data_IF_005009979234
#
_entry.id   IF_005009979234
#
_cell.length_a   1.000
_cell.length_b   1.000
_cell.length_c   1.000
_cell.angle_alpha   90.00
_cell.angle_beta   90.00
_cell.angle_gamma   90.00
#
_symmetry.space_group_name_H-M   'P 1'
#
loop_
_entity.id
_entity.type
_entity.pdbx_description
1 polymer ?
#
# COMPACT_ATOMS: atom_id res chain seq x y z
N UNK A 1 4.03 0.26 -8.25
CA UNK A 1 4.00 1.19 -7.22
C UNK A 1 3.13 2.05 -6.95
N UNK A 2 2.01 2.63 -6.14
CA UNK A 2 0.94 3.28 -6.17
C UNK A 2 1.61 4.59 -5.13
N UNK A 3 1.50 5.81 -5.05
CA UNK A 3 2.10 6.82 -3.88
C UNK A 3 3.58 7.04 -4.16
N UNK A 4 3.66 6.48 -5.64
CA UNK A 4 5.39 6.39 -5.05
C UNK A 4 6.08 7.67 -5.72
N UNK A 5 5.68 9.00 -6.03
CA UNK A 5 6.41 10.19 -6.08
C UNK A 5 7.06 10.92 -5.00
N UNK A 6 6.65 10.07 -3.61
CA UNK A 6 7.90 10.66 -2.04
C UNK A 6 7.21 10.10 -1.18
N UNK A 7 8.05 9.69 0.41
CA UNK A 7 8.05 8.70 1.30
C UNK A 7 8.41 7.44 1.10
N UNK A 8 7.68 6.79 1.63
CA UNK A 8 7.66 4.81 1.97
C UNK A 8 7.55 4.85 0.55
N UNK A 9 6.36 5.21 -0.56
CA UNK A 9 6.28 4.72 -1.78
C UNK A 9 7.51 4.61 -2.68
N UNK A 10 8.64 5.99 -2.47
CA UNK A 10 9.51 6.10 -3.06
C UNK A 10 10.73 5.23 -2.59
N UNK A 11 10.76 5.07 -1.45
CA UNK A 11 12.23 4.41 -1.20
C UNK A 11 11.87 2.33 -1.18
N UNK A 12 10.56 2.62 -1.62
CA UNK A 12 10.07 1.19 -1.59
C UNK A 12 10.55 0.72 -3.06
N UNK A 13 9.80 1.86 -3.58
CA UNK A 13 10.07 1.74 -5.70
C UNK A 13 11.80 1.83 -5.88
N UNK A 14 12.50 2.73 -5.01
CA UNK A 14 14.18 2.76 -5.38
C UNK A 14 14.40 1.28 -4.99
N UNK A 15 14.17 1.10 -3.83
CA UNK A 15 15.00 -0.30 -3.31
C UNK A 15 14.86 -1.44 -4.01
N UNK A 16 13.43 -1.75 -4.76
CA UNK A 16 12.90 -2.64 -6.17
C UNK A 16 13.69 -2.11 -7.07
N UNK A 17 13.95 -1.38 -7.72
CA UNK A 17 14.85 -0.58 -9.20
C UNK A 17 16.43 -1.29 -8.69
N UNK A 18 16.85 -0.69 -7.54
CA UNK A 18 17.83 -1.31 -7.21
C UNK A 18 18.60 -2.84 -6.73
N UNK A 19 17.39 -3.92 -6.97
CA UNK A 19 17.15 -4.85 -7.25
C UNK A 19 17.17 -5.77 -8.67
N UNK A 20 17.02 -4.50 -9.37
CA UNK A 20 16.99 -4.66 -10.80
C UNK A 20 15.24 -5.01 -11.12
N UNK A 21 14.37 -4.46 -10.58
CA UNK A 21 12.95 -4.84 -10.98
C UNK A 21 13.00 -3.61 -12.12
N UNK A 22 12.19 -4.25 -12.96
CA UNK A 22 11.00 -3.29 -13.88
C UNK A 22 10.11 -1.97 -12.70
N UNK A 23 10.48 -1.06 -12.85
CA UNK A 23 9.57 -0.32 -11.33
C UNK A 23 8.16 0.86 -12.17
N UNK A 24 7.45 0.94 -12.12
CA UNK A 24 6.39 1.65 -12.38
C UNK A 24 6.03 2.72 -11.14
N UNK A 25 6.57 3.70 -11.29
CA UNK A 25 6.39 5.12 -10.10
C UNK A 25 4.72 5.32 -10.66
N UNK A 26 3.70 5.07 -10.11
CA UNK A 26 2.82 5.44 -10.30
C UNK A 26 2.65 6.94 -9.09
N UNK A 27 2.08 7.66 -9.92
CA UNK A 27 1.90 8.95 -9.03
C UNK A 27 0.51 9.73 -10.07
N UNK A 28 -0.23 10.79 -8.55
CA UNK A 28 -1.04 11.20 -9.74
C UNK A 28 -0.80 12.45 -10.29
N UNK A 29 0.09 13.16 -9.54
CA UNK A 29 0.83 14.34 -10.10
C UNK A 29 1.76 14.40 -11.36
N UNK A 30 1.52 13.79 -12.47
CA UNK A 30 2.46 13.97 -13.59
C UNK A 30 3.96 14.72 -13.35
N UNK A 31 3.41 16.03 -12.85
CA UNK A 31 5.60 16.71 -12.56
C UNK A 31 6.45 16.02 -11.34
N UNK A 32 5.66 15.45 -10.29
CA UNK A 32 6.29 14.90 -9.52
C UNK A 32 6.45 13.65 -9.56
N UNK A 33 5.76 13.04 -10.27
CA UNK A 33 5.76 11.76 -10.94
C UNK A 33 7.34 10.84 -11.43
N UNK A 34 7.17 11.93 -12.71
CA UNK A 34 8.47 12.07 -13.64
C UNK A 34 9.24 12.20 -13.10
N UNK A 35 9.81 13.49 -11.96
CA UNK A 35 10.92 13.75 -11.32
C UNK A 35 11.33 13.01 -10.27
N UNK A 36 10.19 11.93 -9.84
CA UNK A 36 10.74 10.73 -8.81
C UNK A 36 10.96 9.31 -9.85
N UNK A 37 10.60 9.29 -10.70
CA UNK A 37 10.82 8.29 -11.76
C UNK A 37 12.36 8.31 -12.39
N UNK A 38 12.70 9.44 -12.59
CA UNK A 38 13.68 9.86 -13.16
C UNK A 38 15.34 9.32 -12.19
N UNK A 39 15.01 10.08 -10.63
CA UNK A 39 15.50 9.97 -9.84
C UNK A 39 16.37 8.54 -9.39
N UNK A 40 15.58 7.29 -9.80
CA UNK A 40 15.94 6.22 -10.07
C UNK A 40 15.52 4.99 -10.94
N UNK A 41 16.19 6.19 -12.44
CA UNK A 41 16.04 5.23 -13.27
C UNK A 41 14.74 4.25 -13.59
N UNK A 42 13.51 4.55 -13.08
CA UNK A 42 11.74 3.90 -13.45
C UNK A 42 11.32 4.32 -14.02
N UNK A 43 10.26 4.06 -14.58
CA UNK A 43 9.19 4.46 -15.05
C UNK A 43 8.27 5.21 -14.57
N UNK A 44 7.76 6.33 -15.46
CA UNK A 44 6.84 6.77 -14.56
C UNK A 44 5.31 6.54 -14.88
N UNK A 45 4.38 5.93 -14.06
CA UNK A 45 2.68 5.83 -14.97
C UNK A 45 2.07 7.11 -14.05
N UNK A 46 0.92 7.67 -15.01
CA UNK A 46 0.30 8.44 -14.43
C UNK A 46 -1.18 7.65 -13.82
N UNK A 47 -0.97 7.59 -12.43
CA UNK A 47 -2.17 6.82 -11.78
C UNK A 47 -2.77 7.20 -10.07
N UNK A 48 -4.12 7.86 -10.66
CA UNK A 48 -4.68 8.22 -9.02
C UNK A 48 -5.52 7.11 -9.60
N UNK A 49 -5.41 6.63 -7.78
CA UNK A 49 -6.30 5.47 -7.44
C UNK A 49 -7.79 6.11 -7.14
N UNK A 50 -7.96 7.19 -7.09
CA UNK A 50 -9.66 8.01 -6.83
C UNK A 50 -10.14 8.08 -8.13
N UNK A 51 -9.54 7.73 -8.69
CA UNK A 51 -10.07 7.91 -10.70
C UNK A 51 -10.61 6.34 -11.28
N UNK A 52 -11.09 6.54 -12.02
CA UNK A 52 -11.58 5.18 -12.60
C UNK A 52 -11.25 5.15 -13.82
N UNK A 53 -11.02 6.03 -14.67
CA UNK A 53 -10.62 6.37 -15.91
C UNK A 53 -9.18 6.09 -15.68
N UNK A 54 -8.08 7.20 -14.56
CA UNK A 54 -7.27 6.38 -14.43
C UNK A 54 -6.08 5.24 -14.53
N UNK A 55 -7.15 4.42 -13.72
CA UNK A 55 -7.30 3.15 -12.96
C UNK A 55 -7.12 2.39 -14.41
N UNK A 56 -8.09 2.66 -15.09
CA UNK A 56 -8.24 1.85 -16.68
C UNK A 56 -7.38 2.46 -17.16
N UNK A 57 -6.91 3.42 -18.22
CA UNK A 57 -5.71 3.93 -18.68
C UNK A 57 -4.53 3.35 -17.72
N UNK A 58 -4.11 2.95 -16.66
CA UNK A 58 -2.87 2.41 -15.88
C UNK A 58 -3.16 0.87 -16.34
N UNK A 59 -4.00 0.40 -16.14
CA UNK A 59 -4.18 -1.00 -16.47
C UNK A 59 -3.87 -1.47 -17.72
N UNK A 60 -4.19 -0.50 -18.30
CA UNK A 60 -4.37 -0.66 -19.94
C UNK A 60 -2.35 -0.85 -20.82
N UNK A 61 -1.95 0.48 -20.40
CA UNK A 61 -0.74 0.84 -20.33
C UNK A 61 0.41 0.14 -19.91
N UNK A 62 -0.06 -0.77 -19.08
CA UNK A 62 0.26 -1.77 -18.42
C UNK A 62 0.77 -3.10 -19.18
N UNK A 63 -1.02 -3.75 -19.95
CA UNK A 63 -1.30 -4.49 -20.59
C UNK A 63 -0.45 -4.69 -21.92
N UNK A 64 -0.60 -3.60 -22.57
CA UNK A 64 0.20 -2.71 -24.01
C UNK A 64 1.27 -3.09 -23.75
N UNK A 65 2.20 -2.83 -23.05
CA UNK A 65 3.44 -2.52 -22.44
C UNK A 65 4.52 -4.01 -22.44
N UNK A 66 3.88 -4.62 -21.25
CA UNK A 66 4.55 -5.81 -20.47
C UNK A 66 3.96 -6.72 -20.67
N UNK A 67 2.19 -6.90 -20.87
CA UNK A 67 1.90 -7.58 -20.92
C UNK A 67 1.55 -8.97 -19.53
N UNK A 68 2.32 -8.51 -18.80
CA UNK A 68 2.02 -9.27 -16.94
C UNK A 68 2.50 -7.84 -15.89
N UNK A 69 1.72 -8.16 -14.71
CA UNK A 69 2.29 -7.31 -13.76
C UNK A 69 2.85 -9.04 -12.74
N UNK A 70 4.02 -8.52 -12.14
CA UNK A 70 4.49 -9.66 -11.36
C UNK A 70 4.05 -9.21 -9.84
N UNK A 71 4.19 -7.88 -9.67
CA UNK A 71 4.15 -7.18 -8.20
C UNK A 71 3.18 -5.78 -8.18
N UNK A 72 2.35 -5.72 -7.17
CA UNK A 72 1.66 -4.78 -6.90
C UNK A 72 1.99 -4.30 -5.94
N UNK A 73 2.37 -2.70 -5.54
CA UNK A 73 2.49 -2.41 -4.14
C UNK A 73 1.43 -1.58 -4.16
N UNK A 74 0.09 -1.18 -2.91
CA UNK A 74 -0.65 -0.51 -2.84
C UNK A 74 -0.34 0.48 -1.66
N UNK A 75 0.49 1.22 -1.83
CA UNK A 75 1.20 1.77 -0.85
C UNK A 75 0.25 3.45 -0.68
N UNK A 76 -0.43 4.12 -1.82
CA UNK A 76 -1.02 5.28 -1.81
C UNK A 76 -2.36 5.32 -0.24
N UNK A 77 -2.20 6.30 -0.07
CA UNK A 77 -2.99 6.65 1.60
C UNK A 77 -2.71 7.86 1.59
N UNK A 78 -3.50 8.40 2.44
CA UNK A 78 -3.78 9.78 3.09
C UNK A 78 -3.92 9.85 4.55
N UNK A 79 -3.83 10.35 5.50
CA UNK A 79 -4.21 10.54 6.63
C UNK A 79 -4.82 11.44 7.00
N UNK A 80 -6.53 11.45 6.66
CA UNK A 80 -7.39 13.02 7.39
C UNK A 80 -7.46 12.78 9.22
N UNK A 81 -7.06 13.68 10.01
CA UNK A 81 -7.22 14.12 11.57
C UNK A 81 -7.61 15.15 11.30
N UNK A 82 -9.52 14.57 12.30
CA UNK A 82 -10.55 15.40 12.32
C UNK A 82 -10.90 15.44 13.92
N UNK A 83 -10.21 15.20 14.85
CA UNK A 83 -10.14 15.12 16.11
C UNK A 83 -10.27 13.58 16.51
N UNK A 84 -11.20 13.71 17.53
CA UNK A 84 -11.38 12.36 18.17
C UNK A 84 -12.79 11.71 17.59
N UNK A 85 -13.27 10.46 17.98
CA UNK A 85 -14.18 9.84 17.28
C UNK A 85 -15.54 10.47 17.26
N UNK A 86 -15.59 10.65 18.31
CA UNK A 86 -16.88 12.04 18.62
C UNK A 86 -17.19 12.92 17.30
N UNK A 87 -15.83 13.62 17.09
CA UNK A 87 -15.77 14.78 15.98
C UNK A 87 -15.58 14.23 14.27
N UNK A 88 -15.12 12.76 14.32
CA UNK A 88 -15.37 12.67 13.04
C UNK A 88 -16.32 12.97 12.10
N UNK A 89 -16.00 14.02 11.09
CA UNK A 89 -17.12 14.22 9.67
C UNK A 89 -17.35 12.77 9.04
N UNK A 90 -18.13 13.08 8.16
CA UNK A 90 -18.92 11.99 6.93
C UNK A 90 -17.98 12.42 5.38
N UNK A 91 -17.62 13.49 5.68
CA UNK A 91 -16.12 14.09 4.49
C UNK A 91 -14.95 13.37 4.59
N UNK A 92 -14.75 13.29 6.29
CA UNK A 92 -13.00 12.96 6.54
C UNK A 92 -13.43 10.97 6.45
N UNK A 93 -14.22 10.94 6.78
CA UNK A 93 -14.26 9.16 6.30
C UNK A 93 -14.69 8.87 4.90
N UNK A 94 -15.13 9.63 4.12
CA UNK A 94 -15.97 9.37 2.94
C UNK A 94 -14.08 9.39 1.69
N UNK A 95 -13.80 10.54 2.62
CA UNK A 95 -12.38 10.84 1.50
C UNK A 95 -11.06 9.98 2.20
N UNK A 96 -11.17 9.76 3.26
CA UNK A 96 -10.18 8.74 3.73
C UNK A 96 -10.37 7.30 2.93
N UNK A 97 -11.39 6.66 3.18
CA UNK A 97 -11.87 5.51 2.40
C UNK A 97 -11.84 5.61 0.94
N UNK A 98 -12.38 6.72 0.24
CA UNK A 98 -12.27 6.33 -1.50
C UNK A 98 -10.68 6.31 -1.67
N UNK A 99 -9.22 7.01 -1.15
CA UNK A 99 -8.02 6.75 -1.42
C UNK A 99 -7.68 5.46 -0.73
N UNK A 100 -7.50 5.09 0.43
CA UNK A 100 -7.11 3.72 0.97
C UNK A 100 -7.99 2.55 1.22
N UNK A 101 -9.10 2.40 0.80
CA UNK A 101 -9.89 1.17 0.72
C UNK A 101 -10.38 0.96 -1.05
N UNK A 102 -11.24 2.20 -1.54
CA UNK A 102 -12.12 1.89 -2.29
C UNK A 102 -11.16 1.99 -3.67
N UNK A 103 -10.71 2.90 -3.71
CA UNK A 103 -9.28 3.00 -4.77
C UNK A 103 -8.27 1.32 -4.87
N UNK A 104 -8.16 1.77 -3.78
CA UNK A 104 -6.79 -0.05 -3.17
C UNK A 104 -7.21 -0.86 -4.56
N UNK A 105 -8.95 -1.16 -3.79
CA UNK A 105 -9.83 -2.25 -4.57
C UNK A 105 -10.33 -2.60 -5.99
N UNK A 106 -10.56 -0.83 -6.19
CA UNK A 106 -10.42 -1.01 -7.74
C UNK A 106 -9.28 -1.12 -8.75
N UNK A 107 -8.10 -0.53 -8.16
CA UNK A 107 -6.66 -1.12 -8.74
C UNK A 107 -6.39 -2.46 -8.91
N UNK A 108 -6.94 -3.15 -7.40
CA UNK A 108 -6.10 -4.39 -7.37
C UNK A 108 -7.00 -5.11 -8.76
N UNK A 109 -8.40 -4.84 -8.48
CA UNK A 109 -9.65 -5.46 -9.39
C UNK A 109 -8.98 -5.35 -10.73
N UNK A 110 -8.35 -4.06 -11.13
CA UNK A 110 -8.26 -3.54 -12.61
C UNK A 110 -6.92 -4.76 -13.08
N UNK A 111 -6.11 -4.99 -12.15
CA UNK A 111 -4.45 -5.21 -12.19
C UNK A 111 -4.65 -6.63 -12.49
N UNK A 112 -6.08 -7.26 -11.57
CA UNK A 112 -5.73 -8.77 -11.54
C UNK A 112 -6.06 -9.69 -12.82
N UNK A 113 -6.34 -9.70 -13.74
CA UNK A 113 -5.78 -10.26 -15.03
C UNK A 113 -4.26 -10.09 -15.14
N UNK A 114 -4.07 -8.79 -14.94
CA UNK A 114 -2.63 -9.02 -15.71
C UNK A 114 -1.61 -10.00 -13.94
N UNK A 115 -1.93 -9.87 -13.18
CA UNK A 115 -1.55 -10.48 -11.66
C UNK A 115 -1.16 -11.93 -12.13
N UNK A 116 -2.62 -12.48 -13.03
CA UNK A 116 -2.53 -13.98 -12.77
C UNK A 116 -1.82 -14.79 -14.33
N UNK A 117 -1.07 -13.18 -14.53
CA UNK A 117 0.00 -13.79 -16.01
C UNK A 117 0.87 -14.32 -14.98
N UNK A 118 1.39 -13.54 -14.16
CA UNK A 118 2.60 -13.83 -13.62
C UNK A 118 2.86 -15.35 -12.76
N UNK A 119 3.95 -15.65 -12.84
CA UNK A 119 4.47 -17.02 -12.40
C UNK A 119 4.75 -17.11 -11.27
N UNK A 120 4.77 -15.64 -10.21
CA UNK A 120 4.91 -15.55 -8.92
C UNK A 120 4.22 -13.88 -8.40
N UNK A 121 3.05 -13.75 -8.51
CA UNK A 121 2.05 -12.33 -8.19
C UNK A 121 2.14 -12.33 -6.70
N UNK A 122 2.54 -10.96 -6.50
CA UNK A 122 2.53 -10.88 -5.10
C UNK A 122 2.05 -9.08 -4.69
N UNK A 123 0.95 -9.19 -3.94
CA UNK A 123 0.20 -8.31 -4.14
C UNK A 123 0.86 -7.74 -2.27
N UNK A 124 1.26 -6.58 -1.86
CA UNK A 124 1.76 -5.94 -0.96
C UNK A 124 0.44 -4.76 -0.39
N UNK A 125 -0.17 -4.87 0.56
CA UNK A 125 -1.28 -3.70 0.59
C UNK A 125 0.10 -2.87 1.99
N UNK A 126 -0.14 -1.73 1.86
CA UNK A 126 0.67 -0.92 2.95
C UNK A 126 -0.31 -0.29 4.20
N UNK A 127 -0.71 -1.39 5.20
CA UNK A 127 -1.84 -1.05 6.21
C UNK A 127 -0.74 -0.44 7.18
N UNK A 128 -1.57 -0.63 8.35
CA UNK A 128 -0.83 0.13 9.30
C UNK A 128 -1.61 -0.32 10.88
N UNK A 129 -0.22 -0.45 11.99
CA UNK A 129 -0.29 -0.96 13.44
C UNK A 129 -2.26 -0.70 13.66
N UNK A 130 -2.60 0.37 13.45
CA UNK A 130 -3.63 1.19 13.72
C UNK A 130 -4.85 0.55 13.01
N UNK A 131 -4.46 -0.57 12.19
CA UNK A 131 -5.51 -1.11 11.62
C UNK A 131 -5.65 -2.32 12.43
N UNK A 132 -4.97 -2.98 13.29
CA UNK A 132 -5.17 -3.91 13.83
C UNK A 132 -6.30 -3.58 15.18
N UNK A 133 -7.07 -4.54 15.11
CA UNK A 133 -7.90 -3.76 17.00
C UNK A 133 -7.45 -4.47 17.86
N UNK A 134 -7.13 -5.53 17.49
CA UNK A 134 -6.08 -6.18 18.84
C UNK A 134 -5.06 -4.75 19.54
N UNK A 135 -3.87 -4.84 18.36
CA UNK A 135 -2.64 -3.05 18.98
C UNK A 135 -3.93 -2.39 19.59
N UNK A 136 -4.92 -2.05 19.09
CA UNK A 136 -5.73 -0.85 19.43
C UNK A 136 -6.44 -0.81 20.52
N UNK A 137 -6.50 -2.28 21.00
CA UNK A 137 -7.22 -2.32 22.75
C UNK A 137 -6.66 -2.79 23.42
N UNK A 138 -5.23 -2.76 23.20
CA UNK A 138 -3.91 -3.51 24.27
C UNK A 138 -3.83 -1.59 24.78
N UNK A 139 -3.71 -1.87 26.16
CA UNK A 139 -3.36 -0.86 26.96
C UNK A 139 -1.53 -0.69 27.26
N UNK A 140 -1.05 -1.80 26.93
CA UNK A 140 0.32 -2.15 26.64
C UNK A 140 1.49 -0.96 25.54
N UNK A 141 0.12 -0.95 24.19
CA UNK A 141 0.59 -0.21 22.98
C UNK A 141 0.49 1.21 23.36
N UNK A 142 1.99 1.64 22.78
CA UNK A 142 1.39 3.21 22.46
C UNK A 142 0.69 3.68 22.10
N UNK A 143 0.06 3.43 20.87
CA UNK A 143 -1.11 3.59 20.19
C UNK A 143 -2.56 3.79 20.84
N UNK A 144 -2.56 2.97 22.02
CA UNK A 144 -3.87 2.68 23.13
C UNK A 144 -4.84 4.44 22.81
N UNK A 145 -4.03 5.55 23.10
CA UNK A 145 -4.77 6.69 23.53
C UNK A 145 -5.03 7.32 21.58
N UNK A 146 -4.36 6.78 20.51
CA UNK A 146 -5.51 7.58 19.46
C UNK A 146 -6.61 6.94 19.26
N UNK A 147 -7.53 7.91 18.86
CA UNK A 147 -8.73 8.11 18.82
C UNK A 147 -9.82 8.37 17.76
N UNK A 148 -8.76 8.72 16.46
CA UNK A 148 -9.76 8.99 15.54
C UNK A 148 -10.26 7.76 15.06
N UNK A 149 -10.90 8.44 14.14
CA UNK A 149 -11.81 7.14 13.32
C UNK A 149 -11.70 7.02 11.47
N UNK A 150 -11.86 7.88 10.86
CA UNK A 150 -10.73 8.01 9.18
C UNK A 150 -9.91 6.71 9.09
N UNK A 151 -8.78 7.08 9.63
CA UNK A 151 -7.15 6.66 9.13
C UNK A 151 -7.52 5.35 9.89
N UNK A 152 -7.80 4.96 11.12
CA UNK A 152 -7.86 3.40 11.73
C UNK A 152 -8.53 2.50 11.25
N UNK A 153 -10.18 3.04 10.77
CA UNK A 153 -10.96 1.66 10.19
C UNK A 153 -10.57 1.87 8.62
N UNK A 154 -10.19 2.39 7.95
CA UNK A 154 -9.51 2.42 6.88
C UNK A 154 -8.51 1.17 6.77
N UNK A 155 -7.97 1.40 7.56
CA UNK A 155 -6.74 0.40 7.67
C UNK A 155 -7.25 -0.85 7.90
N UNK A 156 -7.79 -0.89 9.10
CA UNK A 156 -8.78 -2.20 9.39
C UNK A 156 -9.63 -2.98 8.30
N UNK A 157 -10.41 -2.22 7.74
CA UNK A 157 -10.80 -2.52 6.55
C UNK A 157 -9.70 -2.74 5.44
N UNK A 158 -8.61 -2.70 5.00
CA UNK A 158 -8.16 -2.73 3.63
C UNK A 158 -6.79 -4.12 4.87
N UNK A 159 -6.81 -4.38 6.08
CA UNK A 159 -6.74 -5.51 6.53
C UNK A 159 -7.38 -6.95 6.03
N UNK A 160 -8.89 -6.62 6.39
CA UNK A 160 -9.70 -7.50 5.47
C UNK A 160 -10.13 -7.57 4.54
N UNK A 161 -9.72 -6.69 3.72
CA UNK A 161 -9.73 -6.92 2.08
C UNK A 161 -8.85 -7.50 2.17
N UNK A 162 -7.68 -7.44 2.29
CA UNK A 162 -6.62 -8.25 1.93
C UNK A 162 -6.32 -9.67 2.23
N UNK A 163 -7.13 -9.98 3.45
CA UNK A 163 -7.56 -11.38 3.69
C UNK A 163 -8.73 -12.01 2.66
N UNK A 164 -9.57 -10.87 2.36
CA UNK A 164 -10.61 -12.11 1.65
C UNK A 164 -9.79 -11.98 0.19
N UNK A 165 -8.86 -11.01 -0.54
CA UNK A 165 -8.27 -11.80 -1.25
C UNK A 165 -7.39 -12.73 -1.56
N UNK A 166 -6.58 -12.70 -0.34
CA UNK A 166 -5.60 -13.65 -0.12
C UNK A 166 -6.50 -15.09 0.27
N UNK A 167 -7.64 -15.46 0.85
CA UNK A 167 -8.29 -16.52 0.60
C UNK A 167 -8.96 -16.89 -1.03
N UNK A 168 -9.17 -15.72 -1.65
CA UNK A 168 -9.76 -15.98 -3.23
C UNK A 168 -8.59 -16.55 -4.01
N UNK A 169 -7.29 -16.58 -3.75
CA UNK A 169 -6.35 -16.35 -4.89
C UNK A 169 -5.37 -17.54 -4.19
N UNK A 170 -5.70 -18.50 -2.88
CA UNK A 170 -4.67 -19.28 -1.78
C UNK A 170 -4.39 -20.44 -2.93
N UNK A 171 -5.00 -21.12 -3.79
CA UNK A 171 -4.90 -22.43 -5.03
C UNK A 171 -3.67 -21.91 -6.10
N UNK A 172 -3.41 -19.95 -5.94
CA UNK A 172 -2.40 -19.91 -7.36
C UNK A 172 -1.66 -19.36 -6.84
N UNK A 173 -0.56 -18.92 -7.70
CA UNK A 173 0.82 -18.57 -6.82
C UNK A 173 1.32 -17.20 -6.39
N UNK A 174 -0.15 -16.30 -6.32
CA UNK A 174 -0.40 -14.90 -6.23
C UNK A 174 -0.44 -15.11 -4.53
N UNK A 175 0.59 -14.16 -4.06
CA UNK A 175 0.39 -13.87 -2.52
C UNK A 175 -0.06 -12.44 -2.07
N UNK A 176 -1.11 -12.36 -1.54
CA UNK A 176 -1.41 -11.38 -1.28
C UNK A 176 -1.50 -10.51 0.44
N UNK A 177 -0.81 -10.05 1.05
CA UNK A 177 -0.42 -9.72 2.67
C UNK A 177 -0.59 -8.19 2.84
N UNK A 178 -0.72 -7.76 4.31
CA UNK A 178 -0.42 -6.49 4.43
C UNK A 178 0.58 -6.53 5.44
N UNK A 179 1.23 -5.11 5.21
CA UNK A 179 2.26 -4.92 5.93
C UNK A 179 2.10 -3.38 6.94
N UNK A 180 2.67 -3.35 8.07
CA UNK A 180 2.74 -2.02 8.57
C UNK A 180 4.53 -1.77 8.84
N UNK A 181 4.69 -0.43 8.00
CA UNK A 181 6.20 0.19 8.10
C UNK A 181 6.21 0.93 9.05
N UNK A 182 6.06 1.17 10.30
CA UNK A 182 5.67 1.64 11.55
C UNK A 182 5.81 2.56 11.48
N UNK A 183 6.30 3.62 12.48
CA UNK A 183 6.38 5.13 12.19
C UNK A 183 6.81 6.28 11.79
N UNK A 184 6.72 5.89 10.14
CA UNK A 184 7.63 7.03 9.72
C UNK A 184 7.71 8.25 9.10
N UNK A 185 8.81 9.31 9.87
CA UNK A 185 8.38 10.75 9.23
C UNK A 185 8.63 10.94 7.99
N UNK A 186 6.61 11.32 7.65
CA UNK A 186 6.64 11.35 6.13
C UNK A 186 5.55 12.76 6.21
N UNK A 187 5.05 13.25 4.84
CA UNK A 187 4.17 14.46 5.02
C UNK A 187 2.54 13.59 5.16
N UNK A 188 2.31 12.17 5.51
CA UNK A 188 0.82 11.67 6.15
C UNK A 188 1.07 12.28 7.34
N UNK A 189 1.80 12.09 8.47
CA UNK A 189 1.97 12.50 9.55
C UNK A 189 2.94 14.00 10.27
N UNK A 190 2.79 15.17 9.03
CA UNK A 190 3.92 16.18 9.26
C UNK A 190 5.30 15.75 9.70
N UNK A 191 5.88 14.63 9.15
CA UNK A 191 7.10 14.31 9.58
C UNK A 191 7.29 13.90 11.25
N UNK A 192 6.75 13.60 11.66
CA UNK A 192 6.79 13.52 13.29
C UNK A 192 7.34 11.85 13.77
N UNK A 193 7.27 10.91 13.03
CA UNK A 193 7.76 9.79 13.24
C UNK A 193 9.05 9.35 13.62
N UNK A 194 9.44 8.17 14.13
CA UNK A 194 11.08 8.06 14.74
C UNK A 194 11.66 7.36 13.58
N UNK A 195 11.06 6.81 12.70
CA UNK A 195 11.85 5.93 11.67
C UNK A 195 11.92 6.89 10.42
N UNK A 196 12.56 6.42 9.56
CA UNK A 196 12.94 6.75 8.21
C UNK A 196 11.82 6.45 7.31
N UNK A 197 11.26 7.15 5.51
CA UNK A 197 10.80 6.40 5.13
C UNK A 197 11.31 5.09 4.37
N UNK A 198 12.81 4.97 4.27
CA UNK A 198 13.87 4.26 3.78
C UNK A 198 13.59 2.85 4.83
N UNK A 199 13.68 3.13 6.29
CA UNK A 199 13.62 1.70 6.95
C UNK A 199 12.28 1.73 7.11
N UNK A 200 10.84 2.48 6.82
CA UNK A 200 9.58 1.67 6.71
C UNK A 200 9.36 0.89 5.65
N UNK A 201 10.42 1.19 4.23
CA UNK A 201 10.00 0.63 3.20
C UNK A 201 10.62 -0.64 2.75
N UNK A 202 11.37 -1.25 3.77
CA UNK A 202 11.91 -2.45 3.85
C UNK A 202 10.85 -3.67 4.18
N UNK A 203 9.76 -3.69 5.12
CA UNK A 203 9.01 -4.72 4.85
C UNK A 203 7.76 -5.32 3.74
N UNK A 204 7.86 -3.67 3.02
CA UNK A 204 7.29 -4.00 1.70
C UNK A 204 7.98 -4.27 0.31
N UNK A 205 9.46 -4.07 0.79
CA UNK A 205 10.59 -4.83 -0.16
C UNK A 205 10.67 -6.28 -0.01
N UNK A 206 10.31 -6.55 1.33
CA UNK A 206 10.87 -8.13 1.75
C UNK A 206 9.32 -8.82 1.14
N UNK A 207 8.39 -8.29 1.54
CA UNK A 207 6.79 -8.74 0.83
C UNK A 207 6.56 -9.18 -0.44
N UNK A 208 7.22 -7.79 -1.05
CA UNK A 208 7.44 -8.09 -2.75
C UNK A 208 8.46 -8.88 -3.31
N UNK A 209 9.08 -9.82 -2.75
CA UNK A 209 10.39 -9.95 -3.21
C UNK A 209 9.93 -12.00 -2.67
N UNK A 210 8.83 -12.03 -1.92
CA UNK A 210 8.34 -13.45 -0.92
C UNK A 210 8.50 -14.77 -1.96
N UNK A 211 9.24 -15.80 -1.68
CA UNK A 211 9.55 -16.68 -2.72
C UNK A 211 7.81 -17.59 -2.68
N UNK A 212 7.82 -18.52 -3.07
CA UNK A 212 7.06 -19.60 -3.52
C UNK A 212 6.20 -20.11 -1.87
N UNK A 213 7.19 -20.53 -1.24
CA UNK A 213 7.26 -20.84 0.38
C UNK A 213 6.11 -19.79 1.38
N UNK A 214 6.53 -18.41 0.92
CA UNK A 214 6.12 -17.30 1.72
C UNK A 214 4.50 -17.21 1.60
N UNK A 215 4.24 -16.49 3.07
CA UNK A 215 2.86 -16.33 3.44
C UNK A 215 1.54 -15.72 2.29
N UNK A 216 0.60 -15.93 2.79
CA UNK A 216 -0.22 -15.16 2.25
C UNK A 216 -1.31 -14.84 3.00
N UNK A 217 -1.83 -14.08 2.88
CA UNK A 217 -2.80 -13.22 4.30
C UNK A 217 -2.30 -13.76 5.47
N UNK A 218 -1.44 -12.81 5.43
CA UNK A 218 -0.35 -12.40 6.73
C UNK A 218 -0.26 -10.71 6.68
N UNK A 219 -0.59 -10.52 8.05
CA UNK A 219 -0.01 -9.14 8.52
C UNK A 219 1.03 -8.87 9.33
N UNK A 220 2.30 -8.09 8.69
CA UNK A 220 3.75 -7.94 9.31
C UNK A 220 4.41 -6.73 9.45
N UNK A 221 5.17 -6.51 10.44
CA UNK A 221 6.32 -5.83 10.03
C UNK A 221 7.46 -6.76 10.30
N UNK A 222 8.83 -5.31 10.31
CA UNK A 222 9.89 -6.15 10.62
C UNK A 222 10.24 -6.65 11.72
N UNK A 223 9.86 -6.48 12.97
CA UNK A 223 9.75 -7.70 14.25
C UNK A 223 8.78 -8.70 13.82
N UNK A 224 7.98 -8.89 12.68
CA UNK A 224 7.18 -10.58 12.64
C UNK A 224 5.86 -10.47 11.79
N UNK A 225 4.78 -11.50 12.75
CA UNK A 225 3.95 -11.04 12.63
C UNK A 225 2.70 -10.35 13.73
N UNK A 226 2.17 -9.31 12.84
CA UNK A 226 1.09 -8.46 13.90
C UNK A 226 0.19 -9.23 13.79
N UNK A 227 -1.00 -9.24 15.09
CA UNK A 227 -2.69 -8.99 15.45
C UNK A 227 -3.14 -8.80 14.32
N UNK A 228 -4.11 -9.42 13.58
CA UNK A 228 -4.81 -8.32 13.29
C UNK A 228 -5.88 -7.46 13.48
#
# INVERSE_FOLDING_TARGET
>A
MTGANKGIGFETARLLADQGHTVLVGARDEGRGRAAAERINARFLQLDVTDAASISAAAKEIDDTWGVLDILVNNAAIGVWDGPASQSTLDALRTTFETNLFGIVALTNALLPLLRRSSAGRIVNVSSDVGSIALMTDPANPLYMLNGVAYPASKSALNMATMQYAKELKDTPIKVNAVSPGYCATDLNNNSGYRTPEQGAQIAVQMANLGPDGPTGAFVDDTGTLPW
#
